data_IF_999093283260
#
_entry.id   IF_999093283260
#
_cell.length_a   1.000
_cell.length_b   1.000
_cell.length_c   1.000
_cell.angle_alpha   90.00
_cell.angle_beta   90.00
_cell.angle_gamma   90.00
#
_symmetry.space_group_name_H-M   'P 1'
#
loop_
_entity.id
_entity.type
_entity.pdbx_description
1 polymer ?
#
# COMPACT_ATOMS: atom_id res chain seq x y z
N UNK A 1 2.23 -8.37 -10.98
CA UNK A 1 3.47 -7.11 -10.65
C UNK A 1 4.55 -7.08 -11.42
N UNK A 2 4.89 -6.11 -11.92
CA UNK A 2 6.10 -5.87 -12.97
C UNK A 2 7.12 -5.77 -11.89
N UNK A 3 8.23 -6.04 -12.54
CA UNK A 3 9.52 -6.42 -12.19
C UNK A 3 10.18 -5.14 -11.14
N UNK A 4 10.07 -4.23 -11.34
CA UNK A 4 9.93 -2.11 -10.92
C UNK A 4 9.75 -2.64 -9.61
N UNK A 5 8.24 -2.94 -9.37
CA UNK A 5 7.29 -3.08 -8.28
C UNK A 5 7.94 -4.16 -7.38
N UNK A 6 8.01 -5.41 -8.06
CA UNK A 6 8.81 -6.25 -7.01
C UNK A 6 10.16 -5.70 -6.21
N UNK A 7 10.95 -5.03 -7.12
CA UNK A 7 12.09 -4.82 -6.23
C UNK A 7 11.74 -3.21 -5.20
N UNK A 8 10.81 -2.69 -5.81
CA UNK A 8 10.61 -1.69 -4.69
C UNK A 8 10.31 -2.70 -3.12
N UNK A 9 9.11 -3.77 -3.34
CA UNK A 9 8.55 -4.73 -2.47
C UNK A 9 9.59 -4.95 -1.35
N UNK A 10 10.74 -5.60 -2.16
CA UNK A 10 11.50 -6.23 -1.07
C UNK A 10 12.85 -5.39 -0.87
N UNK A 11 13.18 -4.24 -1.77
CA UNK A 11 13.70 -3.13 -0.68
C UNK A 11 13.11 -2.46 0.92
N UNK A 12 11.56 -2.08 0.10
CA UNK A 12 10.91 -1.65 1.62
C UNK A 12 10.76 -2.99 2.43
N UNK A 13 10.88 -3.70 2.29
CA UNK A 13 10.72 -4.86 3.26
C UNK A 13 12.25 -4.98 4.28
N UNK A 14 13.08 -4.50 3.92
CA UNK A 14 14.27 -4.61 4.55
C UNK A 14 14.10 -3.12 5.57
N UNK A 15 13.62 -2.15 5.17
CA UNK A 15 13.18 -0.86 6.06
C UNK A 15 12.51 -0.90 7.62
N UNK A 16 13.10 -0.42 8.47
CA UNK A 16 12.02 -0.74 9.25
C UNK A 16 10.64 0.56 9.27
N UNK A 17 9.62 0.31 9.79
CA UNK A 17 8.47 1.20 9.86
C UNK A 17 8.71 2.81 9.80
N UNK A 18 9.07 3.44 10.70
CA UNK A 18 9.87 4.70 10.40
C UNK A 18 9.86 5.14 9.20
N UNK A 19 10.89 4.24 8.61
CA UNK A 19 11.67 4.79 7.41
C UNK A 19 10.29 4.67 6.26
N UNK A 20 10.00 3.74 6.13
CA UNK A 20 8.61 3.10 5.71
C UNK A 20 7.41 4.27 5.36
N UNK A 21 7.26 4.44 6.22
CA UNK A 21 6.26 5.95 6.74
C UNK A 21 6.90 7.33 5.81
N UNK A 22 8.16 7.75 6.87
CA UNK A 22 8.75 8.65 5.91
C UNK A 22 8.68 8.94 4.67
N UNK A 23 8.96 7.64 3.82
CA UNK A 23 9.56 7.53 2.48
C UNK A 23 8.06 7.92 1.68
N UNK A 24 6.99 7.07 2.02
CA UNK A 24 5.79 7.53 1.47
C UNK A 24 5.35 8.58 1.60
N UNK A 25 5.19 9.47 2.60
CA UNK A 25 4.98 10.37 2.89
C UNK A 25 5.79 11.67 2.06
N UNK A 26 6.75 11.51 1.58
CA UNK A 26 8.01 12.13 0.96
C UNK A 26 7.43 11.92 -0.87
N UNK A 27 6.39 10.88 -1.21
CA UNK A 27 6.25 10.80 -2.39
C UNK A 27 5.25 11.95 -3.13
N UNK A 28 5.34 12.65 -3.80
CA UNK A 28 4.86 14.06 -4.18
C UNK A 28 2.85 13.16 -4.24
N UNK A 29 2.68 12.22 -4.75
CA UNK A 29 1.30 11.69 -5.13
C UNK A 29 1.02 10.91 -4.15
N UNK A 30 1.73 10.97 -2.78
CA UNK A 30 1.30 9.78 -1.90
C UNK A 30 1.04 10.17 -0.07
N UNK A 31 0.44 9.80 0.55
CA UNK A 31 0.56 10.53 2.05
C UNK A 31 -0.39 8.63 2.73
N UNK A 32 0.34 8.78 3.99
CA UNK A 32 -0.50 7.92 5.06
C UNK A 32 -0.85 8.64 6.01
N UNK A 33 -2.10 8.12 6.37
CA UNK A 33 -3.09 8.67 7.22
C UNK A 33 -3.49 7.67 8.23
N UNK A 34 -3.24 7.56 10.01
CA UNK A 34 -3.48 6.99 10.52
C UNK A 34 -4.88 7.28 11.50
N UNK A 35 -5.55 6.49 11.37
CA UNK A 35 -7.24 6.41 11.90
C UNK A 35 -7.39 5.36 12.38
N UNK A 36 -8.32 5.93 13.49
CA UNK A 36 -8.76 5.20 14.56
C UNK A 36 -10.23 4.00 14.25
N UNK A 37 -9.62 3.27 13.30
CA UNK A 37 -10.61 2.29 11.97
C UNK A 37 -9.95 0.81 12.64
N UNK A 38 -11.34 0.12 12.15
CA UNK A 38 -11.04 -1.44 12.24
C UNK A 38 -10.38 -2.21 11.04
N UNK A 39 -10.48 -1.28 9.83
CA UNK A 39 -9.76 -1.60 8.80
C UNK A 39 -8.68 -0.71 7.93
N UNK A 40 -7.89 -0.88 7.10
CA UNK A 40 -6.96 -0.11 6.06
C UNK A 40 -7.42 -0.40 5.19
N UNK A 41 -7.46 0.81 4.77
CA UNK A 41 -8.18 1.03 3.19
C UNK A 41 -7.11 2.02 2.09
N UNK A 42 -7.24 2.06 1.01
CA UNK A 42 -6.84 3.22 -0.29
C UNK A 42 -8.21 4.01 -0.38
N UNK A 43 -7.72 5.00 -0.61
CA UNK A 43 -8.80 6.17 -1.50
C UNK A 43 -7.86 7.38 -2.14
N UNK A 44 -8.70 7.57 -3.23
CA UNK A 44 -8.02 8.86 -4.09
C UNK A 44 -8.11 10.36 -3.49
N UNK A 45 -6.63 10.92 -3.34
CA UNK A 45 -7.15 12.42 -2.33
C UNK A 45 -6.79 13.69 -4.19
N UNK A 46 -8.09 13.98 -4.11
CA UNK A 46 -8.31 15.26 -4.94
C UNK A 46 -7.74 16.39 -4.82
N UNK A 47 -7.19 16.55 -3.46
CA UNK A 47 -6.68 17.79 -2.64
C UNK A 47 -4.65 17.67 -3.39
N UNK A 48 -4.64 16.74 -3.26
CA UNK A 48 -2.95 16.32 -3.49
C UNK A 48 -2.84 15.70 -5.29
N UNK A 49 -3.76 15.20 -5.83
CA UNK A 49 -4.02 14.60 -7.19
C UNK A 49 -3.36 12.92 -6.96
N UNK A 50 -3.39 12.61 -5.78
CA UNK A 50 -2.80 11.45 -5.13
C UNK A 50 -3.48 10.27 -4.88
N UNK A 51 -2.56 9.44 -3.68
CA UNK A 51 -3.31 8.39 -2.72
C UNK A 51 -3.24 8.45 -1.56
N UNK A 52 -4.07 8.67 -0.90
CA UNK A 52 -4.28 7.91 0.50
C UNK A 52 -4.64 6.96 1.46
N UNK A 53 -3.32 6.52 2.04
CA UNK A 53 -3.68 5.03 2.61
C UNK A 53 -3.97 5.57 3.79
N UNK A 54 -5.15 4.82 4.45
CA UNK A 54 -5.36 5.09 5.55
C UNK A 54 -5.24 3.61 6.40
N UNK A 55 -4.35 3.62 7.45
CA UNK A 55 -3.97 2.68 8.27
C UNK A 55 -4.52 2.73 9.36
N UNK A 56 -4.97 1.79 9.95
CA UNK A 56 -5.46 1.02 11.58
C UNK A 56 -4.32 1.88 12.20
N UNK A 57 -4.50 2.58 13.13
CA UNK A 57 -3.56 2.87 14.14
C UNK A 57 -3.09 2.32 15.29
N UNK A 58 -3.82 1.52 15.74
CA UNK A 58 -4.03 0.29 16.68
C UNK A 58 -3.13 -0.72 16.43
N UNK A 59 -2.19 -1.53 15.35
CA UNK A 59 -2.30 -2.38 14.66
C UNK A 59 -0.45 -1.89 15.06
N UNK A 60 0.42 -3.56 15.32
CA UNK A 60 1.38 -3.08 15.39
C UNK A 60 2.37 -2.48 14.24
N UNK A 61 3.19 -2.25 14.34
CA UNK A 61 3.86 -1.45 13.40
C UNK A 61 4.41 -2.14 12.43
N UNK A 62 4.90 -3.55 12.25
CA UNK A 62 5.25 -4.78 11.34
C UNK A 62 3.93 -4.80 10.46
N UNK A 63 2.64 -4.73 10.97
CA UNK A 63 1.54 -5.01 10.05
C UNK A 63 1.21 -3.82 9.67
N UNK A 64 1.63 -1.99 10.10
CA UNK A 64 1.07 -1.53 9.11
C UNK A 64 2.56 -0.66 8.30
N UNK A 65 3.64 -1.87 8.20
CA UNK A 65 4.42 -1.55 7.24
C UNK A 65 4.24 -2.76 6.14
N UNK A 66 3.57 -4.06 6.38
CA UNK A 66 3.37 -4.62 5.81
C UNK A 66 2.34 -4.18 4.49
N UNK A 67 1.52 -3.53 5.35
CA UNK A 67 -0.05 -2.90 4.90
C UNK A 67 0.70 -1.66 3.77
N UNK A 68 1.10 -0.85 4.28
CA UNK A 68 1.45 -0.06 3.31
C UNK A 68 2.41 -0.39 2.12
N UNK A 69 3.62 -1.49 2.18
CA UNK A 69 3.99 -2.33 1.19
C UNK A 69 2.95 -2.16 -0.08
N UNK A 70 1.95 -3.48 0.81
CA UNK A 70 1.08 -3.67 -0.02
C UNK A 70 -0.21 -2.71 -0.79
N UNK A 71 -0.50 -1.82 -0.20
CA UNK A 71 -1.47 -0.89 -0.75
C UNK A 71 -0.21 0.01 -1.90
N UNK A 72 1.26 -0.23 -1.29
CA UNK A 72 2.11 0.95 -2.71
C UNK A 72 2.08 0.16 -3.71
N UNK A 73 2.11 -1.46 -4.13
CA UNK A 73 2.17 -2.39 -4.74
C UNK A 73 0.51 -2.37 -6.08
N UNK A 74 -0.43 -2.55 -4.97
CA UNK A 74 -1.74 -2.14 -4.99
C UNK A 74 -1.89 -1.37 -6.05
N UNK A 75 -1.51 0.02 -5.54
CA UNK A 75 -1.71 1.15 -6.42
C UNK A 75 -1.12 1.42 -7.91
N UNK A 76 0.27 0.82 -7.53
CA UNK A 76 1.16 1.03 -8.92
C UNK A 76 0.63 -0.32 -9.73
N UNK A 77 0.14 -1.49 -9.40
CA UNK A 77 -0.25 -2.70 -10.36
C UNK A 77 -1.55 -1.85 -10.79
N UNK A 78 -2.58 -0.73 -10.47
CA UNK A 78 -3.71 -0.10 -10.92
C UNK A 78 -4.75 -1.12 -10.88
N UNK A 79 -4.28 -1.31 -9.71
CA UNK A 79 -5.92 -2.36 -8.69
C UNK A 79 -6.51 -1.36 -8.17
N UNK A 80 -6.80 0.16 -8.23
CA UNK A 80 -7.83 0.67 -7.74
C UNK A 80 -7.79 1.76 -8.91
N UNK A 81 -9.58 2.15 -8.66
CA UNK A 81 -9.98 3.22 -9.05
C UNK A 81 -9.44 4.57 -8.59
N UNK A 82 -9.71 6.19 -9.15
CA UNK A 82 -9.41 7.05 -8.91
C UNK A 82 -10.30 7.53 -7.28
N UNK A 83 -10.81 6.58 -7.00
CA UNK A 83 -12.23 6.43 -5.51
C UNK A 83 -11.38 5.62 -4.93
N UNK A 84 -10.50 5.06 -5.41
CA UNK A 84 -9.76 3.90 -4.43
C UNK A 84 -10.90 2.69 -4.19
N UNK A 85 -11.74 2.17 -4.87
CA UNK A 85 -12.75 1.32 -5.40
C UNK A 85 -11.50 -0.11 -6.18
N UNK A 86 -12.11 -1.43 -5.43
CA UNK A 86 -11.19 -2.25 -5.99
C UNK A 86 -11.80 -3.72 -6.22
N UNK A 87 -13.05 -3.33 -6.08
CA UNK A 87 -14.26 -4.26 -6.67
C UNK A 87 -14.17 -4.76 -8.30
N UNK A 88 -13.65 -3.48 -9.30
CA UNK A 88 -13.82 -3.90 -10.51
C UNK A 88 -12.64 -4.88 -10.75
N UNK A 89 -11.74 -4.39 -9.70
CA UNK A 89 -10.45 -5.44 -9.97
C UNK A 89 -9.96 -6.58 -9.66
N UNK A 90 -11.03 -7.58 -8.60
CA UNK A 90 -11.68 -8.05 -7.71
C UNK A 90 -10.70 -9.35 -8.14
N UNK A 91 -10.55 -10.36 -9.28
CA UNK A 91 -9.94 -11.00 -9.67
C UNK A 91 -8.35 -11.47 -10.22
N UNK A 92 -7.96 -10.20 -10.57
CA UNK A 92 -6.60 -9.60 -10.49
C UNK A 92 -5.81 -8.98 -8.84
N UNK A 93 -6.82 -9.05 -8.33
CA UNK A 93 -6.12 -8.64 -6.84
C UNK A 93 -6.41 -9.69 -6.16
N UNK A 94 -6.98 -10.85 -6.35
CA UNK A 94 -6.61 -11.92 -5.96
C UNK A 94 -5.15 -12.79 -6.27
N UNK A 95 -4.77 -12.23 -7.65
CA UNK A 95 -3.92 -13.01 -8.42
C UNK A 95 -2.46 -11.84 -7.63
N UNK A 96 -2.78 -10.70 -7.85
CA UNK A 96 -1.64 -9.74 -6.78
C UNK A 96 -1.16 -10.19 -5.35
N UNK A 97 -2.25 -10.49 -4.68
CA UNK A 97 -2.51 -10.87 -3.32
C UNK A 97 -1.44 -12.37 -3.24
N UNK A 98 -1.89 -13.82 -4.02
CA UNK A 98 -1.34 -14.25 -3.90
C UNK A 98 0.79 -14.49 -4.57
N UNK A 99 0.53 -13.43 -5.28
CA UNK A 99 2.02 -12.88 -5.46
C UNK A 99 2.86 -12.22 -4.75
N UNK A 100 2.05 -11.24 -3.98
CA UNK A 100 2.64 -10.44 -2.91
C UNK A 100 2.94 -10.97 -1.61
N UNK A 101 2.32 -12.20 -1.19
CA UNK A 101 2.56 -12.97 -0.28
C UNK A 101 3.58 -13.69 -0.35
N UNK A 102 3.41 -14.20 -1.37
CA UNK A 102 4.94 -14.95 -2.25
C UNK A 102 6.32 -14.45 -2.08
N UNK A 103 5.87 -13.17 -2.21
CA UNK A 103 7.04 -12.62 -2.48
C UNK A 103 7.56 -11.65 -0.65
N UNK A 104 6.85 -10.83 -0.43
CA UNK A 104 6.76 -10.43 1.31
C UNK A 104 7.14 -11.88 2.04
N UNK A 105 6.68 -12.77 2.19
CA UNK A 105 6.93 -13.83 3.26
C UNK A 105 8.25 -14.64 2.42
N UNK A 106 9.19 -14.28 2.10
CA UNK A 106 9.81 -15.13 1.40
C UNK A 106 11.44 -15.06 2.26
#
# INVERSE_FOLDING_TARGET
MTDSIKADVLYFKTLPYEEVFRLFNDFENMEVVLFDKMEDFVFYSKIKDGWSMILNKHRLKEHMKYKMIYLYGLILSGLADKDGDKEPFKSKIEEYNAEFDALYNK
#
